data_IF_916491801999
#
_entry.id   IF_916491801999
#
_cell.length_a   1.000
_cell.length_b   1.000
_cell.length_c   1.000
_cell.angle_alpha   90.00
_cell.angle_beta   90.00
_cell.angle_gamma   90.00
#
_symmetry.space_group_name_H-M   'P 1'
#
loop_
_entity.id
_entity.type
_entity.pdbx_description
1 polymer ?
#
# COMPACT_ATOMS: atom_id res chain seq x y z
N UNK A 1 7.84 -1.52 -19.03
CA UNK A 1 8.06 -2.51 -20.01
C UNK A 1 7.84 -4.23 -19.07
N UNK A 2 6.99 -4.46 -19.71
CA UNK A 2 6.56 -5.84 -18.68
C UNK A 2 8.18 -7.01 -18.55
N UNK A 3 8.54 -6.93 -16.96
CA UNK A 3 10.25 -7.75 -17.04
C UNK A 3 9.11 -8.93 -16.81
N UNK A 4 10.68 -9.73 -17.02
CA UNK A 4 10.76 -11.47 -16.68
C UNK A 4 9.92 -11.89 -14.85
N UNK A 5 9.59 -12.28 -14.86
CA UNK A 5 8.69 -12.52 -13.50
C UNK A 5 9.63 -13.48 -12.67
N UNK A 6 10.14 -14.79 -13.51
CA UNK A 6 11.33 -15.42 -12.68
C UNK A 6 12.91 -14.95 -12.43
N UNK A 7 13.07 -14.03 -13.66
CA UNK A 7 14.37 -13.36 -13.03
C UNK A 7 14.13 -12.64 -12.46
N UNK A 8 12.75 -11.56 -11.98
CA UNK A 8 12.90 -10.71 -10.68
C UNK A 8 12.78 -11.22 -9.32
N UNK A 9 11.67 -12.35 -9.63
CA UNK A 9 11.57 -13.35 -8.37
C UNK A 9 13.28 -13.70 -7.69
N UNK A 10 14.26 -13.97 -8.85
CA UNK A 10 15.21 -14.69 -8.12
C UNK A 10 16.22 -13.69 -7.78
N UNK A 11 16.17 -12.07 -8.46
CA UNK A 11 16.60 -10.79 -7.94
C UNK A 11 16.18 -10.64 -6.28
N UNK A 12 14.51 -10.46 -6.66
CA UNK A 12 14.37 -10.75 -5.16
C UNK A 12 14.45 -11.27 -4.23
N UNK A 13 14.78 -12.24 -4.16
CA UNK A 13 15.05 -13.63 -3.14
C UNK A 13 16.43 -12.97 -2.90
N UNK A 14 17.68 -12.93 -3.94
CA UNK A 14 18.90 -12.76 -4.14
C UNK A 14 18.96 -11.34 -3.01
N UNK A 15 18.41 -9.94 -3.24
CA UNK A 15 18.28 -8.93 -2.44
C UNK A 15 17.74 -9.19 -0.81
N UNK A 16 17.18 -10.05 -0.81
CA UNK A 16 16.52 -10.39 0.95
C UNK A 16 15.04 -10.13 0.79
N UNK A 17 14.45 -9.47 -0.55
CA UNK A 17 12.81 -9.15 -1.06
C UNK A 17 12.18 -10.23 -0.45
N UNK A 18 11.39 -10.66 0.43
CA UNK A 18 10.45 -11.91 0.61
C UNK A 18 9.06 -11.20 0.74
N UNK A 19 9.11 -10.18 1.08
CA UNK A 19 7.54 -9.47 0.60
C UNK A 19 7.45 -8.33 -0.13
N UNK A 20 6.24 -8.33 -0.42
CA UNK A 20 5.73 -6.37 -0.86
C UNK A 20 4.91 -6.09 -0.25
N UNK A 21 4.93 -4.57 -0.11
CA UNK A 21 4.12 -3.52 0.91
C UNK A 21 3.13 -3.08 0.02
N UNK A 22 1.87 -2.54 0.65
CA UNK A 22 0.94 -1.78 0.24
C UNK A 22 0.42 -1.21 1.38
N UNK A 23 0.25 -0.09 1.66
CA UNK A 23 -0.68 0.90 2.97
C UNK A 23 -1.39 1.26 2.36
N UNK A 24 -2.74 1.58 3.06
CA UNK A 24 -3.88 2.39 2.81
C UNK A 24 -4.62 2.99 3.99
N UNK A 25 -6.05 3.87 4.22
CA UNK A 25 -6.49 4.03 4.94
C UNK A 25 -7.58 2.68 5.31
N UNK A 26 -8.12 2.95 6.13
CA UNK A 26 -8.86 2.41 6.74
C UNK A 26 -10.40 1.96 6.24
N UNK A 27 -11.05 3.03 5.42
CA UNK A 27 -11.96 2.95 4.64
C UNK A 27 -11.84 2.33 3.23
N UNK A 28 -10.50 2.70 3.04
CA UNK A 28 -10.33 2.04 1.62
C UNK A 28 -9.61 0.30 2.11
N UNK A 29 -9.28 0.05 3.02
CA UNK A 29 -8.83 -1.10 3.08
C UNK A 29 -9.97 -2.17 3.57
N UNK A 30 -11.35 -1.55 3.46
CA UNK A 30 -12.35 -2.00 4.04
C UNK A 30 -13.06 -2.63 2.74
N UNK A 31 -12.59 -1.71 1.57
CA UNK A 31 -13.18 -2.33 0.27
C UNK A 31 -12.43 -3.22 0.40
N UNK A 32 -11.63 -3.67 0.22
CA UNK A 32 -10.47 -4.36 -0.08
C UNK A 32 -10.91 -5.85 0.22
N UNK A 33 -10.75 -5.56 1.50
CA UNK A 33 -11.63 -6.87 2.47
C UNK A 33 -13.44 -7.53 2.09
N UNK A 34 -14.07 -6.14 1.75
CA UNK A 34 -15.18 -6.71 0.89
C UNK A 34 -15.03 -7.95 -0.11
N UNK A 35 -13.83 -7.14 -0.87
CA UNK A 35 -13.54 -8.01 -2.10
C UNK A 35 -12.89 -8.79 -2.33
N UNK A 36 -12.05 -9.21 -1.36
CA UNK A 36 -11.32 -10.32 -0.66
C UNK A 36 -10.01 -10.14 -1.31
N UNK A 37 -9.82 -9.09 -2.08
CA UNK A 37 -8.08 -8.73 -2.40
C UNK A 37 -7.78 -7.36 -2.61
N UNK A 38 -7.02 -7.15 -2.68
CA UNK A 38 -6.09 -4.97 -3.33
C UNK A 38 -6.79 -5.02 -4.86
N UNK A 39 -7.57 -4.07 -4.74
CA UNK A 39 -7.83 -3.27 -6.22
C UNK A 39 -6.96 -2.47 -6.54
N UNK A 40 -6.79 -1.96 -7.51
CA UNK A 40 -6.15 -0.59 -8.14
C UNK A 40 -7.30 0.83 -8.09
N UNK A 41 -7.08 1.76 -8.01
CA UNK A 41 -7.64 3.03 -7.73
C UNK A 41 -8.75 2.86 -8.63
N UNK A 42 -8.99 2.85 -10.43
CA UNK A 42 -9.68 2.58 -11.23
C UNK A 42 -10.33 1.64 -11.44
N UNK A 43 -9.99 0.14 -11.03
CA UNK A 43 -11.19 -0.98 -10.57
C UNK A 43 -11.93 -0.86 -9.12
N UNK A 44 -12.09 0.22 -8.56
CA UNK A 44 -12.51 0.61 -7.13
C UNK A 44 -13.79 1.79 -7.63
N UNK A 45 -13.09 2.37 -8.88
CA UNK A 45 -14.15 3.51 -9.27
C UNK A 45 -15.28 2.93 -10.50
N UNK A 46 -14.48 2.22 -11.22
CA UNK A 46 -15.46 0.76 -12.47
C UNK A 46 -16.22 0.26 -11.59
N UNK A 47 -16.18 -0.29 -10.25
CA UNK A 47 -17.12 -1.01 -9.69
C UNK A 47 -17.94 -0.68 -8.67
N UNK A 48 -18.26 0.83 -8.65
CA UNK A 48 -18.68 1.69 -7.75
C UNK A 48 -18.79 1.68 -6.18
N UNK A 49 -17.05 1.30 -5.87
CA UNK A 49 -16.72 1.12 -4.53
C UNK A 49 -16.00 2.15 -4.18
N UNK A 50 -16.20 2.67 -2.74
CA UNK A 50 -15.50 3.20 -1.63
C UNK A 50 -14.07 3.38 -1.94
N UNK A 51 -13.63 4.50 -1.64
CA UNK A 51 -11.93 4.33 -1.72
C UNK A 51 -11.75 5.56 -1.33
N UNK A 52 -10.89 6.24 -0.22
CA UNK A 52 -10.56 7.66 0.15
C UNK A 52 -9.72 8.36 -0.71
N UNK A 53 -10.35 9.66 -0.85
CA UNK A 53 -9.63 10.68 -1.92
C UNK A 53 -8.27 10.71 -1.69
N UNK A 54 -7.16 10.43 -2.81
CA UNK A 54 -5.38 10.57 -2.78
C UNK A 54 -5.44 11.91 -3.43
N UNK A 55 -4.42 12.64 -2.88
CA UNK A 55 -3.89 13.72 -3.66
C UNK A 55 -3.08 13.69 -5.34
N UNK A 56 -2.81 12.36 -5.39
CA UNK A 56 -2.27 12.26 -6.81
C UNK A 56 -3.18 11.57 -7.93
N UNK A 57 -4.61 11.42 -7.90
CA UNK A 57 -5.75 11.05 -7.99
C UNK A 57 -5.65 11.39 -9.69
N UNK A 58 -5.98 12.65 -9.81
CA UNK A 58 -6.09 13.30 -11.30
C UNK A 58 -4.46 13.02 -11.91
N UNK A 59 -3.51 13.33 -11.47
CA UNK A 59 -2.43 12.72 -12.00
C UNK A 59 -2.00 11.46 -12.00
N UNK A 60 -2.51 10.14 -11.51
CA UNK A 60 -2.75 9.39 -11.94
C UNK A 60 -3.53 8.55 -13.10
N UNK A 61 -4.41 9.51 -13.49
CA UNK A 61 -5.56 9.38 -14.44
C UNK A 61 -4.55 9.90 -15.46
N UNK A 62 -3.86 11.26 -15.66
CA UNK A 62 -3.36 11.48 -16.78
C UNK A 62 -1.50 10.78 -16.75
N UNK A 63 -1.39 10.34 -16.41
CA UNK A 63 0.21 9.34 -16.12
C UNK A 63 -0.31 8.09 -16.46
N UNK A 64 -1.31 7.35 -16.77
CA UNK A 64 -2.18 5.98 -17.35
C UNK A 64 -1.57 5.13 -16.13
N UNK A 65 -1.65 5.05 -14.55
CA UNK A 65 -1.25 4.70 -14.19
C UNK A 65 -2.58 4.28 -13.05
N UNK A 66 -3.90 4.90 -13.58
CA UNK A 66 -4.92 4.48 -12.52
C UNK A 66 -5.71 3.26 -12.14
N UNK A 67 -5.09 2.46 -13.20
CA UNK A 67 -5.61 1.27 -13.07
C UNK A 67 -4.29 0.25 -12.37
N UNK A 68 -3.43 0.79 -11.76
CA UNK A 68 -1.79 0.30 -11.54
C UNK A 68 -2.14 -0.40 -9.95
N UNK A 69 -1.39 -1.58 -9.59
CA UNK A 69 -1.10 -1.69 -7.98
C UNK A 69 0.41 -1.67 -8.04
N UNK A 70 0.44 -0.11 -6.40
CA UNK A 70 2.19 -0.37 -6.38
C UNK A 70 2.19 -0.82 -5.20
N UNK A 71 3.23 -1.94 -4.95
CA UNK A 71 3.74 -2.30 -3.95
C UNK A 71 4.86 -1.74 -3.73
N UNK A 72 5.70 -1.83 -2.34
CA UNK A 72 6.70 -1.06 -2.17
C UNK A 72 7.76 -2.48 -1.74
N UNK A 73 8.97 -2.71 -1.96
CA UNK A 73 9.71 -3.86 -1.90
C UNK A 73 10.45 -3.70 -0.21
N UNK A 74 9.69 -2.86 0.53
CA UNK A 74 9.72 -2.73 2.47
C UNK A 74 9.29 -2.26 3.10
N UNK A 75 8.49 -2.59 3.98
CA UNK A 75 7.61 -1.96 4.93
C UNK A 75 8.51 -0.48 5.31
N UNK A 76 7.67 0.75 4.58
CA UNK A 76 8.00 2.12 4.69
C UNK A 76 7.96 2.76 6.05
N UNK A 77 7.04 2.45 6.99
CA UNK A 77 6.70 2.63 8.32
C UNK A 77 7.66 2.29 9.21
N UNK A 78 8.28 0.62 9.09
CA UNK A 78 9.51 0.56 9.35
C UNK A 78 10.96 1.11 9.04
N UNK A 79 11.03 0.95 7.80
CA UNK A 79 12.16 1.80 7.25
C UNK A 79 12.39 3.02 7.45
N UNK A 80 11.18 4.31 7.17
CA UNK A 80 11.37 5.60 7.80
C UNK A 80 11.24 6.00 9.19
N UNK A 81 11.37 4.96 10.45
CA UNK A 81 10.80 5.35 11.55
C UNK A 81 9.49 5.91 12.01
N UNK A 82 8.62 5.88 11.14
CA UNK A 82 7.25 6.72 11.20
C UNK A 82 6.12 6.54 10.26
N UNK A 83 4.87 7.13 10.65
CA UNK A 83 4.10 7.05 10.12
C UNK A 83 3.83 6.59 8.77
N UNK A 84 3.25 5.60 7.76
CA UNK A 84 3.08 5.25 6.52
C UNK A 84 2.12 6.76 6.13
N UNK A 85 2.29 7.59 4.95
CA UNK A 85 1.76 8.64 4.60
C UNK A 85 0.41 8.27 3.89
N UNK A 86 0.58 7.09 3.70
CA UNK A 86 -1.17 6.30 2.37
C UNK A 86 -1.79 5.65 3.48
N UNK A 87 -1.41 5.31 4.44
CA UNK A 87 -2.70 5.24 5.91
C UNK A 87 -2.10 4.11 6.94
N UNK A 88 -2.84 3.61 7.35
CA UNK A 88 -2.41 2.89 8.84
C UNK A 88 -2.57 1.60 8.42
N UNK A 89 -3.41 0.88 7.71
CA UNK A 89 -3.51 -0.32 7.19
C UNK A 89 -2.57 -0.91 6.00
N UNK A 90 -1.71 -1.63 6.59
CA UNK A 90 -0.24 -2.31 5.52
C UNK A 90 -1.02 -3.40 5.42
N UNK A 91 -0.82 -4.27 4.27
CA UNK A 91 -0.72 -5.64 3.68
C UNK A 91 0.73 -5.64 3.28
N UNK A 92 1.10 -6.88 3.87
CA UNK A 92 1.77 -7.04 3.32
C UNK A 92 1.60 -8.92 2.51
N UNK A 93 2.48 -8.95 1.38
CA UNK A 93 2.13 -9.75 0.57
C UNK A 93 3.61 -10.37 0.51
N UNK A 94 3.47 -12.19 0.15
CA UNK A 94 4.67 -12.67 -0.67
C UNK A 94 4.96 -11.96 -1.78
N UNK A 95 6.13 -12.24 -1.86
CA UNK A 95 7.36 -12.12 -2.86
C UNK A 95 7.09 -13.69 -3.94
N UNK A 96 6.31 -14.21 -3.63
CA UNK A 96 5.94 -15.24 -4.62
C UNK A 96 5.07 -14.57 -5.69
N UNK A 97 4.16 -13.80 -5.32
CA UNK A 97 3.23 -12.74 -5.97
C UNK A 97 3.46 -12.67 -7.45
N UNK A 98 4.93 -12.18 -8.09
CA UNK A 98 5.33 -11.70 -9.16
C UNK A 98 5.70 -12.73 -9.91
N UNK A 99 5.59 -14.20 -9.66
CA UNK A 99 5.91 -15.30 -10.45
C UNK A 99 3.85 -15.45 -11.05
N UNK A 100 2.80 -15.19 -10.79
CA UNK A 100 1.86 -15.07 -11.52
C UNK A 100 1.86 -14.47 -12.79
N UNK A 101 1.75 -15.46 -13.80
CA UNK A 101 1.93 -14.77 -15.08
C UNK A 101 0.81 -13.63 -16.07
N UNK A 102 -0.31 -14.14 -15.50
CA UNK A 102 -1.49 -12.92 -15.56
C UNK A 102 -1.25 -11.59 -15.13
N UNK A 103 0.28 -11.61 -14.41
CA UNK A 103 0.36 -10.25 -13.66
C UNK A 103 1.59 -9.63 -14.83
N UNK A 104 1.41 -8.10 -15.46
CA UNK A 104 2.34 -7.58 -15.77
C UNK A 104 3.14 -6.89 -15.00
N UNK A 105 4.26 -7.22 -14.73
CA UNK A 105 5.29 -6.96 -13.27
C UNK A 105 6.10 -5.51 -14.44
N UNK A 106 6.01 -4.65 -13.73
CA UNK A 106 6.99 -3.73 -14.15
C UNK A 106 7.59 -2.56 -13.23
N UNK A 107 8.28 -2.44 -12.74
CA UNK A 107 9.51 -1.69 -11.77
C UNK A 107 8.93 0.07 -11.84
N UNK A 108 9.51 0.76 -11.35
CA UNK A 108 9.39 2.44 -11.18
C UNK A 108 10.93 2.84 -11.23
N UNK A 109 11.63 3.68 -11.70
CA UNK A 109 12.69 3.83 -11.44
C UNK A 109 12.58 5.16 -10.39
N UNK A 110 11.35 5.92 -9.98
CA UNK A 110 10.79 7.06 -9.64
C UNK A 110 9.59 7.16 -9.31
N UNK A 111 8.83 7.62 -7.98
CA UNK A 111 7.47 7.83 -7.41
C UNK A 111 6.85 8.55 -8.48
N UNK A 112 5.43 8.10 -8.79
CA UNK A 112 4.32 9.08 -9.66
C UNK A 112 4.12 10.28 -9.60
N UNK A 113 4.36 10.66 -8.70
CA UNK A 113 4.21 11.88 -8.17
C UNK A 113 5.25 12.85 -8.70
N UNK A 114 6.25 12.54 -8.83
CA UNK A 114 7.27 13.26 -9.45
C UNK A 114 7.28 13.19 -11.23
N UNK A 115 6.06 12.62 -11.74
CA UNK A 115 6.31 12.22 -13.19
C UNK A 115 6.01 13.85 -13.47
N UNK A 116 6.11 14.09 -15.05
CA UNK A 116 5.91 15.52 -15.55
C UNK A 116 5.27 14.48 -17.04
N UNK A 117 4.70 15.50 -17.98
CA UNK A 117 3.94 15.41 -19.07
C UNK A 117 5.25 15.04 -20.09
N UNK A 118 6.71 15.23 -20.34
CA UNK A 118 7.81 15.00 -20.89
C UNK A 118 8.63 13.72 -20.20
N UNK A 119 8.34 13.24 -19.50
CA UNK A 119 8.80 11.99 -18.50
C UNK A 119 8.33 10.17 -19.79
N UNK A 120 9.21 10.17 -20.09
CA UNK A 120 9.16 8.92 -21.14
C UNK A 120 8.97 7.69 -19.99
N UNK A 121 8.86 6.47 -20.88
CA UNK A 121 8.50 5.38 -20.24
C UNK A 121 9.95 4.60 -19.85
N UNK A 122 10.62 5.14 -20.43
CA UNK A 122 12.23 4.87 -20.28
C UNK A 122 12.64 5.26 -18.63
N UNK A 123 12.64 6.37 -18.52
CA UNK A 123 12.59 7.11 -17.39
C UNK A 123 11.72 6.97 -16.20
N UNK A 124 10.45 6.48 -16.59
CA UNK A 124 9.82 6.24 -15.38
C UNK A 124 9.84 5.02 -14.78
N UNK A 125 10.21 3.94 -15.74
CA UNK A 125 10.47 1.86 -15.61
C UNK A 125 11.80 1.61 -15.56
N UNK A 126 12.09 0.14 -15.32
CA UNK A 126 13.16 -0.08 -15.33
C UNK A 126 12.58 -1.30 -16.84
N UNK A 127 13.80 -0.82 -17.76
CA UNK A 127 13.35 -1.59 -19.30
C UNK A 127 13.70 -3.69 -18.86
N UNK A 128 14.60 -3.60 -18.39
CA UNK A 128 14.93 -4.71 -17.81
C UNK A 128 15.29 -5.11 -16.75
N UNK A 129 15.30 -6.52 -16.06
CA UNK A 129 15.64 -7.20 -14.91
C UNK A 129 17.09 -6.96 -14.65
N UNK A 130 18.12 -7.07 -15.43
CA UNK A 130 19.80 -6.86 -15.70
C UNK A 130 19.68 -5.47 -15.39
N UNK A 131 18.94 -4.45 -15.76
CA UNK A 131 18.69 -2.69 -15.80
C UNK A 131 18.52 -2.41 -14.26
N UNK A 132 17.65 -3.33 -13.83
CA UNK A 132 16.91 -3.08 -12.22
C UNK A 132 18.42 -3.65 -11.49
N UNK A 133 18.75 -5.17 -11.56
CA UNK A 133 19.80 -5.01 -10.62
C UNK A 133 21.69 -4.59 -10.82
N UNK A 134 21.88 -4.08 -12.30
CA UNK A 134 23.04 -3.03 -12.35
C UNK A 134 22.75 -1.39 -11.12
N UNK A 135 21.72 -1.00 -11.08
CA UNK A 135 21.07 -0.08 -10.60
C UNK A 135 20.45 0.23 -8.87
N UNK A 136 20.60 -1.29 -8.62
CA UNK A 136 19.60 -1.27 -7.53
C UNK A 136 20.32 -1.05 -6.30
N UNK A 137 21.36 -0.64 -6.10
CA UNK A 137 22.14 0.20 -5.06
C UNK A 137 22.07 1.76 -5.36
N UNK A 138 22.46 2.02 -6.68
CA UNK A 138 21.94 3.14 -6.97
C UNK A 138 20.96 4.31 -6.96
N UNK A 139 20.11 3.84 -6.74
CA UNK A 139 18.43 4.18 -6.28
C UNK A 139 17.60 4.21 -5.03
N UNK A 140 17.06 4.93 -4.56
CA UNK A 140 16.95 4.77 -3.11
C UNK A 140 15.36 3.78 -3.20
N UNK A 141 15.39 3.10 -1.94
CA UNK A 141 14.88 1.60 -1.97
C UNK A 141 13.05 2.22 -2.35
N UNK A 142 12.50 2.94 -2.01
CA UNK A 142 11.25 3.77 -1.72
C UNK A 142 11.06 4.10 -3.38
N UNK A 143 11.65 4.34 -4.29
CA UNK A 143 11.78 4.58 -5.54
C UNK A 143 11.43 3.69 -6.38
N UNK A 144 11.68 2.33 -6.14
CA UNK A 144 11.82 1.41 -7.02
C UNK A 144 10.73 0.27 -6.35
N UNK A 145 9.04 0.83 -6.88
CA UNK A 145 7.61 0.37 -6.40
C UNK A 145 7.82 -0.81 -7.57
N UNK A 146 7.04 -2.01 -7.10
CA UNK A 146 6.85 -3.12 -7.68
C UNK A 146 5.13 -2.88 -8.10
N UNK A 147 5.01 -2.49 -9.79
CA UNK A 147 3.69 -2.09 -10.44
C UNK A 147 2.97 -3.37 -10.78
N UNK A 148 2.00 -4.08 -10.39
CA UNK A 148 1.33 -4.21 -11.59
C UNK A 148 0.27 -3.70 -12.18
N UNK A 149 0.61 -3.83 -13.76
CA UNK A 149 0.23 -2.76 -14.50
C UNK A 149 -1.23 -2.78 -15.42
N UNK A 150 -2.08 -1.53 -15.39
CA UNK A 150 -2.96 -1.96 -15.76
C UNK A 150 -4.39 -3.04 -15.14
N UNK A 151 -4.24 -3.49 -13.98
CA UNK A 151 -4.84 -4.97 -13.37
C UNK A 151 -6.23 -4.09 -12.59
N UNK A 152 -7.15 -4.31 -13.12
CA UNK A 152 -8.64 -4.43 -13.01
C UNK A 152 -9.22 -5.64 -11.98
N UNK A 153 -8.41 -6.53 -11.57
CA UNK A 153 -8.90 -7.75 -11.10
C UNK A 153 -8.93 -7.81 -9.46
N UNK A 154 -9.17 -8.06 -8.56
CA UNK A 154 -8.46 -8.11 -6.97
C UNK A 154 -7.07 -9.05 -7.31
N UNK A 155 -6.08 -8.45 -6.48
CA UNK A 155 -4.73 -9.58 -6.06
C UNK A 155 -5.36 -10.33 -4.76
N UNK A 156 -5.40 -10.89 -5.51
CA UNK A 156 -6.59 -12.31 -3.83
C UNK A 156 -5.63 -11.80 -2.53
N UNK A 157 -6.34 -12.59 -1.41
CA UNK A 157 -5.54 -12.42 -0.20
C UNK A 157 -5.12 -13.81 -0.26
N UNK A 158 -5.11 -14.88 -1.23
CA UNK A 158 -4.30 -16.12 -0.92
C UNK A 158 -2.38 -15.76 -0.74
N UNK A 159 -2.26 -14.64 -1.49
CA UNK A 159 -1.07 -13.99 -1.06
C UNK A 159 -0.24 -12.79 -0.46
N UNK A 160 -1.46 -12.72 1.20
CA UNK A 160 -1.56 -12.04 2.38
C UNK A 160 -0.50 -12.69 3.06
N UNK A 161 0.54 -12.34 3.65
CA UNK A 161 1.27 -12.81 4.89
C UNK A 161 0.84 -12.32 6.28
N UNK A 162 0.33 -11.23 6.00
CA UNK A 162 -0.13 -10.09 7.70
C UNK A 162 -1.18 -8.99 6.76
N UNK A 163 -1.75 -8.58 7.74
CA UNK A 163 -2.07 -7.22 7.75
C UNK A 163 -2.03 -6.57 9.37
N UNK A 164 -1.22 -5.30 9.01
CA UNK A 164 -1.47 -4.89 10.39
C UNK A 164 -1.86 -2.98 10.20
N UNK A 165 -2.24 -2.93 11.85
CA UNK A 165 -2.80 -1.90 11.59
C UNK A 165 -2.01 -0.82 12.76
N UNK A 166 -1.48 0.28 12.60
CA UNK A 166 -1.32 0.97 13.43
C UNK A 166 -1.71 1.92 14.53
N UNK A 167 -1.44 1.71 15.66
CA UNK A 167 -1.72 2.57 16.91
C UNK A 167 -1.22 3.79 17.15
N UNK A 168 -2.34 4.80 16.61
CA UNK A 168 -1.77 6.26 17.00
C UNK A 168 -1.77 6.65 18.22
N UNK A 169 -2.50 6.19 19.36
CA UNK A 169 -2.38 6.40 20.78
C UNK A 169 -3.29 7.59 20.71
N UNK A 170 -4.28 7.92 19.64
CA UNK A 170 -4.23 9.43 20.04
C UNK A 170 -6.10 9.60 20.21
N UNK A 171 -6.55 10.03 21.01
CA UNK A 171 -7.91 10.52 21.47
C UNK A 171 -8.48 11.48 20.94
N UNK A 172 -9.66 11.63 20.26
CA UNK A 172 -10.08 13.22 19.30
C UNK A 172 -11.39 13.15 20.38
N UNK A 173 -11.94 14.88 20.85
CA UNK A 173 -12.69 14.88 21.82
C UNK A 173 -13.96 15.76 20.82
N UNK A 174 -15.17 15.30 20.97
CA UNK A 174 -16.07 15.99 20.27
C UNK A 174 -17.46 15.89 21.47
N UNK A 175 -17.44 17.24 22.28
CA UNK A 175 -19.09 17.80 22.68
C UNK A 175 -18.99 16.48 23.70
N UNK A 176 -18.24 16.48 24.77
CA UNK A 176 -18.06 14.87 26.14
C UNK A 176 -17.74 13.46 25.41
N UNK A 177 -17.79 13.06 23.89
CA UNK A 177 -17.56 12.07 23.30
C UNK A 177 -16.23 11.93 22.93
N UNK A 178 -15.74 10.96 23.37
CA UNK A 178 -13.98 10.38 22.97
C UNK A 178 -13.72 9.55 21.77
N UNK A 179 -13.19 9.48 21.09
CA UNK A 179 -13.07 8.98 20.03
C UNK A 179 -11.56 8.02 20.02
N UNK A 180 -11.79 6.80 20.26
CA UNK A 180 -10.10 6.31 20.18
C UNK A 180 -10.22 5.89 19.29
N UNK A 181 -8.79 6.42 18.25
CA UNK A 181 -9.04 6.32 16.82
C UNK A 181 -8.53 4.61 16.36
N UNK A 182 -7.64 3.97 17.22
CA UNK A 182 -7.16 2.58 17.29
C UNK A 182 -8.31 1.68 17.66
N UNK A 183 -8.98 2.30 18.61
CA UNK A 183 -10.61 1.12 18.81
C UNK A 183 -11.21 1.35 17.71
N UNK A 184 -11.74 1.91 17.09
CA UNK A 184 -12.45 2.25 16.04
C UNK A 184 -11.83 1.78 14.89
N UNK A 185 -10.95 1.82 14.50
CA UNK A 185 -10.06 1.20 13.12
C UNK A 185 -9.96 -0.29 13.21
N UNK A 186 -9.73 -0.71 14.34
CA UNK A 186 -9.42 -2.34 14.74
C UNK A 186 -10.76 -2.62 14.61
N UNK A 187 -12.17 -2.02 15.62
CA UNK A 187 -13.06 -2.46 15.31
C UNK A 187 -13.89 -2.69 14.07
N UNK A 188 -13.41 -1.91 13.17
CA UNK A 188 -14.44 -1.60 11.71
C UNK A 188 -13.75 -2.88 11.17
N UNK A 189 -12.15 -3.10 11.04
CA UNK A 189 -11.69 -4.02 10.76
C UNK A 189 -11.85 -5.62 10.53
N UNK A 190 -11.92 -5.44 12.35
CA UNK A 190 -12.19 -6.65 13.03
C UNK A 190 -13.22 -7.38 12.77
N UNK A 191 -14.38 -6.88 12.85
CA UNK A 191 -15.45 -7.25 12.36
C UNK A 191 -15.82 -7.61 10.52
N UNK A 192 -14.80 -7.51 9.98
CA UNK A 192 -14.81 -8.36 8.18
C UNK A 192 -13.81 -9.05 8.40
N UNK A 193 -12.70 -8.97 9.28
CA UNK A 193 -11.61 -9.66 9.16
C UNK A 193 -12.03 -11.12 9.92
N UNK A 194 -12.70 -11.28 10.53
CA UNK A 194 -13.01 -12.46 11.69
C UNK A 194 -13.91 -13.48 11.16
N UNK A 195 -14.55 -12.85 9.96
CA UNK A 195 -15.50 -13.41 9.35
C UNK A 195 -14.67 -14.11 8.19
N UNK A 196 -13.41 -13.45 7.42
CA UNK A 196 -13.25 -13.81 6.30
C UNK A 196 -11.90 -15.01 6.09
N UNK A 197 -11.87 -16.10 6.25
CA UNK A 197 -10.98 -17.52 6.01
C UNK A 197 -10.00 -17.11 5.90
N UNK A 198 -9.79 -16.30 4.76
CA UNK A 198 -8.42 -16.12 3.65
C UNK A 198 -7.40 -14.87 5.01
N UNK A 199 -8.08 -14.45 5.60
CA UNK A 199 -7.24 -13.33 6.40
C UNK A 199 -7.57 -13.44 8.15
N UNK A 200 -8.42 -14.26 8.32
CA UNK A 200 -8.96 -13.92 10.16
C UNK A 200 -7.70 -14.30 11.02
N UNK A 201 -6.83 -15.05 10.90
CA UNK A 201 -5.42 -14.84 11.80
C UNK A 201 -3.99 -14.50 11.44
N UNK A 202 -3.99 -13.12 10.09
CA UNK A 202 -3.78 -12.45 9.46
C UNK A 202 -3.32 -10.99 10.11
N UNK A 203 -3.99 -10.54 11.08
CA UNK A 203 -4.05 -9.39 11.50
C UNK A 203 -3.48 -9.21 12.54
N UNK A 204 -2.89 -8.41 12.64
CA UNK A 204 -1.74 -7.75 13.76
C UNK A 204 -1.87 -6.47 13.93
N UNK A 205 -1.86 -5.82 15.31
CA UNK A 205 -1.52 -4.44 15.97
C UNK A 205 0.40 -4.07 15.50
N UNK A 206 0.57 -2.91 14.99
CA UNK A 206 1.76 -2.60 15.19
C UNK A 206 2.47 -2.36 16.41
N UNK A 207 3.53 -3.18 16.72
CA UNK A 207 4.45 -2.31 17.56
C UNK A 207 5.73 -1.83 17.12
N UNK A 208 5.84 -0.57 17.98
CA UNK A 208 7.12 0.35 17.67
C UNK A 208 7.96 0.41 18.95
N UNK A 209 9.33 0.19 18.99
CA UNK A 209 10.01 0.87 19.54
C UNK A 209 10.84 2.06 19.59
N UNK A 210 11.41 2.04 18.46
CA UNK A 210 11.75 3.36 18.09
C UNK A 210 11.55 4.13 16.62
N UNK A 211 9.94 4.68 17.00
CA UNK A 211 9.30 5.17 15.46
C UNK A 211 8.96 6.53 16.57
N UNK A 212 8.45 7.37 15.55
CA UNK A 212 8.29 8.90 15.69
C UNK A 212 6.93 9.04 15.46
N UNK A 213 6.50 7.73 14.70
CA UNK A 213 4.67 7.65 14.33
C UNK A 213 3.79 8.32 15.53
N UNK A 214 3.79 7.60 16.63
CA UNK A 214 2.51 8.17 18.23
C UNK A 214 2.51 9.80 17.90
N UNK A 215 4.35 10.32 17.60
CA UNK A 215 4.42 11.51 18.12
C UNK A 215 3.84 12.74 16.36
N UNK A 216 4.36 11.60 15.69
CA UNK A 216 3.63 12.49 14.49
C UNK A 216 2.28 12.55 14.39
N UNK A 217 1.33 11.00 14.44
CA UNK A 217 0.11 11.54 14.83
C UNK A 217 -0.37 12.66 16.06
N UNK A 218 0.02 12.79 17.00
CA UNK A 218 -0.28 13.51 17.60
C UNK A 218 0.06 14.76 17.72
N UNK A 219 0.96 15.65 16.32
CA UNK A 219 1.35 16.92 16.86
C UNK A 219 1.59 17.43 15.21
N UNK A 220 1.79 16.10 14.02
CA UNK A 220 2.01 16.81 12.75
C UNK A 220 1.03 16.34 11.92
N UNK A 221 -0.26 15.46 12.22
CA UNK A 221 -1.31 14.65 11.37
C UNK A 221 -2.41 16.19 12.05
N UNK A 222 -3.62 16.45 11.01
CA UNK A 222 -4.29 17.77 10.94
C UNK A 222 -5.43 16.54 11.62
N UNK A 223 -6.68 17.13 12.94
CA UNK A 223 -7.61 16.27 12.99
C UNK A 223 -8.66 15.78 12.12
N UNK A 224 -8.66 15.98 10.70
CA UNK A 224 -9.07 16.12 9.72
C UNK A 224 -8.70 14.69 9.00
N UNK A 225 -7.32 14.91 8.77
CA UNK A 225 -6.54 13.93 8.16
C UNK A 225 -6.33 12.52 9.40
N UNK A 226 -6.62 12.46 10.33
CA UNK A 226 -6.55 11.58 11.72
C UNK A 226 -7.65 10.63 11.66
N UNK A 227 -8.88 11.54 11.22
CA UNK A 227 -10.51 10.59 10.60
C UNK A 227 -10.49 10.49 9.50
N UNK A 228 -9.66 11.08 8.12
CA UNK A 228 -9.43 10.25 7.14
C UNK A 228 -9.04 9.06 7.09
N UNK A 229 -7.83 9.16 7.97
CA UNK A 229 -7.26 7.68 7.75
C UNK A 229 -7.50 6.76 8.59
N UNK A 230 -7.97 6.95 9.73
CA UNK A 230 -8.60 5.84 11.29
C UNK A 230 -9.70 5.77 10.60
N UNK A 231 -10.99 6.71 10.56
CA UNK A 231 -12.43 6.47 10.81
C UNK A 231 -12.77 6.45 9.37
N UNK A 232 -14.15 4.98 9.19
CA UNK A 232 -14.78 4.24 8.43
C UNK A 232 -15.90 5.73 7.67
N UNK A 233 -15.48 6.08 6.75
CA UNK A 233 -16.38 6.88 6.34
C UNK A 233 -17.47 6.35 5.62
N UNK A 234 -18.95 6.22 6.36
CA UNK A 234 -19.90 6.19 5.59
C UNK A 234 -20.49 6.61 4.63
#
# INVERSE_FOLDING_TARGET
>A
MRLDNNKLYLLFKEKGVNYLYHANTVSTSLTYFQKNGLLSRGAVEELGLFQTKQSSDELDKVFDVWNDIFLDTVDLHGYFPRQNLYGPVLFELNVDLVLNEDYEIWITKNNPIYWNKNTTDKEKYFESVEELEEKWNFLERQRKMTTIRNNKNPILFEHINKIILDDPRVKLTNNDNHIHLFNEARKAIKNVVDINISIRNKFTTRVCNNCFCTQNYLNNVSVQNLKRLFLHEI
#
